data_IF_363426390890
#
_entry.id   IF_363426390890
#
_cell.length_a   1.000
_cell.length_b   1.000
_cell.length_c   1.000
_cell.angle_alpha   90.00
_cell.angle_beta   90.00
_cell.angle_gamma   90.00
#
_symmetry.space_group_name_H-M   'P 1'
#
loop_
_entity.id
_entity.type
_entity.pdbx_description
1 polymer ?
#
# COMPACT_ATOMS: atom_id res chain seq x y z
N UNK A 1 -7.48 16.45 -13.66
CA UNK A 1 -7.37 16.11 -12.50
C UNK A 1 -8.12 14.71 -11.43
N UNK A 2 -9.71 14.70 -12.46
CA UNK A 2 -10.97 14.02 -11.89
C UNK A 2 -10.18 12.11 -12.32
N UNK A 3 -8.96 12.23 -13.80
CA UNK A 3 -8.79 10.94 -14.39
C UNK A 3 -7.65 10.30 -13.79
N UNK A 4 -6.82 10.81 -13.48
CA UNK A 4 -5.60 10.41 -12.35
C UNK A 4 -6.33 10.00 -11.17
N UNK A 5 -7.30 10.74 -10.05
CA UNK A 5 -7.59 10.00 -9.26
C UNK A 5 -8.64 8.61 -9.19
N UNK A 6 -8.80 8.76 -10.27
CA UNK A 6 -10.12 7.43 -10.81
C UNK A 6 -9.38 6.18 -11.15
N UNK A 7 -8.04 6.51 -11.99
CA UNK A 7 -7.09 5.64 -12.13
C UNK A 7 -6.54 5.00 -10.55
N UNK A 8 -5.96 6.02 -9.92
CA UNK A 8 -5.56 5.46 -8.68
C UNK A 8 -6.43 4.91 -7.83
N UNK A 9 -7.57 5.31 -7.67
CA UNK A 9 -8.80 4.11 -7.16
C UNK A 9 -9.20 3.05 -7.54
N UNK A 10 -8.73 2.59 -9.22
CA UNK A 10 -8.78 1.91 -9.84
C UNK A 10 -8.15 1.21 -9.68
N UNK A 11 -6.32 1.25 -9.48
CA UNK A 11 -5.44 0.79 -8.87
C UNK A 11 -5.59 -0.16 -7.27
N UNK A 12 -5.58 0.58 -6.71
CA UNK A 12 -6.00 0.25 -5.04
C UNK A 12 -7.56 -0.61 -5.09
N UNK A 13 -8.83 -0.64 -5.80
CA UNK A 13 -9.23 -1.33 -5.91
C UNK A 13 -8.76 -2.77 -6.15
N UNK A 14 -8.14 -3.04 -7.45
CA UNK A 14 -7.33 -4.05 -8.09
C UNK A 14 -6.70 -5.08 -7.17
N UNK A 15 -5.58 -4.22 -6.09
CA UNK A 15 -4.94 -4.89 -5.37
C UNK A 15 -6.00 -5.02 -4.04
N UNK A 16 -6.62 -4.51 -3.54
CA UNK A 16 -7.70 -4.76 -2.63
C UNK A 16 -8.27 -6.30 -3.12
N UNK A 17 -8.75 -6.79 -4.70
CA UNK A 17 -9.49 -7.27 -4.50
C UNK A 17 -8.59 -8.55 -4.86
N UNK A 18 -7.20 -8.26 -5.87
CA UNK A 18 -5.69 -9.86 -5.56
C UNK A 18 -5.66 -10.01 -4.78
N UNK A 19 -5.41 -9.51 -3.36
CA UNK A 19 -4.66 -10.28 -2.71
C UNK A 19 -6.21 -10.12 -1.23
N UNK A 20 -7.53 -9.98 -1.56
CA UNK A 20 -8.09 -10.85 -0.59
C UNK A 20 -8.24 -9.66 0.45
N UNK A 21 -8.12 -8.80 0.78
CA UNK A 21 -7.82 -7.88 1.53
C UNK A 21 -8.99 -7.55 2.03
N UNK A 22 -10.20 -7.72 1.56
CA UNK A 22 -11.84 -8.24 1.90
C UNK A 22 -11.98 -9.28 3.18
N UNK A 23 -10.63 -10.30 3.11
CA UNK A 23 -11.32 -11.53 3.93
C UNK A 23 -10.72 -10.23 5.82
N UNK A 24 -10.06 -9.43 5.42
CA UNK A 24 -9.15 -9.23 6.62
C UNK A 24 -10.41 -8.05 7.29
N UNK A 25 -10.80 -7.55 6.85
CA UNK A 25 -11.48 -5.96 6.96
C UNK A 25 -13.14 -6.72 7.34
N UNK A 26 -13.21 -8.18 7.53
CA UNK A 26 -14.47 -8.86 8.01
C UNK A 26 -14.02 -9.46 9.68
N UNK A 27 -12.66 -9.12 10.01
CA UNK A 27 -12.35 -9.66 11.36
C UNK A 27 -12.61 -8.19 12.14
N UNK A 28 -12.83 -7.20 11.80
CA UNK A 28 -12.72 -6.03 11.98
C UNK A 28 -14.26 -5.48 12.55
N UNK A 29 -14.46 -5.01 13.64
CA UNK A 29 -16.08 -5.15 14.38
C UNK A 29 -16.46 -3.81 13.41
N UNK A 30 -16.78 -4.17 12.07
CA UNK A 30 -17.54 -2.93 11.25
C UNK A 30 -18.60 -2.95 11.27
N UNK A 31 -19.33 -1.46 11.25
CA UNK A 31 -21.00 -1.34 11.15
C UNK A 31 -21.87 -2.27 10.62
N UNK A 32 -23.04 -2.68 10.92
CA UNK A 32 -23.72 -3.48 10.07
C UNK A 32 -24.26 -2.94 8.65
N UNK A 33 -24.07 -1.80 8.27
CA UNK A 33 -24.28 -0.71 6.97
C UNK A 33 -22.95 -0.97 6.18
N UNK A 34 -22.14 -0.81 6.58
CA UNK A 34 -20.92 -1.73 5.51
C UNK A 34 -21.32 -3.40 5.28
N UNK A 35 -21.73 -3.66 5.78
CA UNK A 35 -22.40 -5.41 5.84
C UNK A 35 -22.59 -5.26 4.45
N UNK A 36 -24.15 -4.30 4.39
CA UNK A 36 -24.52 -4.75 3.28
C UNK A 36 -24.07 -4.04 2.28
N UNK A 37 -23.06 -3.41 2.00
CA UNK A 37 -22.40 -2.70 0.87
C UNK A 37 -21.64 -4.02 0.47
N UNK A 38 -21.62 -4.91 0.98
CA UNK A 38 -20.51 -6.20 1.14
C UNK A 38 -21.37 -7.05 -0.40
N UNK A 39 -22.67 -6.75 -0.17
CA UNK A 39 -23.10 -7.89 -0.96
C UNK A 39 -23.62 -6.92 -2.69
N UNK A 40 -23.26 -5.71 -2.81
CA UNK A 40 -23.01 -5.05 -3.88
C UNK A 40 -21.70 -5.13 -4.43
N UNK A 41 -20.78 -5.79 -4.00
CA UNK A 41 -19.65 -6.53 -4.43
C UNK A 41 -19.44 -7.50 -5.24
N UNK A 42 -19.90 -7.21 -6.92
CA UNK A 42 -20.26 -8.30 -7.92
C UNK A 42 -18.83 -9.41 -7.73
N UNK A 43 -17.43 -8.83 -7.15
CA UNK A 43 -16.49 -9.49 -7.52
C UNK A 43 -16.33 -10.89 -6.49
N UNK A 44 -17.47 -10.79 -5.68
CA UNK A 44 -17.56 -12.05 -4.46
C UNK A 44 -17.95 -12.81 -5.17
N UNK A 45 -18.71 -12.97 -6.12
CA UNK A 45 -19.23 -14.31 -6.76
C UNK A 45 -18.46 -14.91 -7.36
N UNK A 46 -17.05 -14.56 -7.79
CA UNK A 46 -16.04 -15.25 -8.55
C UNK A 46 -15.44 -16.66 -7.62
N UNK A 47 -15.66 -17.63 -7.95
CA UNK A 47 -15.28 -18.38 -7.92
C UNK A 47 -13.23 -18.18 -7.72
N UNK A 48 -12.83 -18.50 -6.30
CA UNK A 48 -11.46 -17.56 -6.44
C UNK A 48 -10.68 -19.51 -5.16
N UNK A 49 -9.66 -19.06 -5.96
CA UNK A 49 -8.67 -20.20 -4.96
C UNK A 49 -8.25 -19.46 -3.77
N UNK A 50 -8.37 -20.68 -2.77
CA UNK A 50 -7.69 -20.34 -1.92
C UNK A 50 -6.12 -19.86 -1.85
N UNK A 51 -5.81 -18.84 -1.42
CA UNK A 51 -4.25 -18.13 -1.54
C UNK A 51 -3.47 -19.09 -0.41
N UNK A 52 -2.60 -19.81 -0.32
CA UNK A 52 -1.25 -20.10 -0.19
C UNK A 52 -0.90 -19.30 1.06
N UNK A 53 -1.07 -17.84 0.87
CA UNK A 53 -0.02 -16.55 1.89
C UNK A 53 -0.88 -16.47 3.03
N UNK A 54 -0.45 -16.87 4.24
CA UNK A 54 -0.81 -15.41 5.35
C UNK A 54 -1.32 -14.39 5.18
N UNK A 55 -2.36 -14.19 6.20
CA UNK A 55 -3.03 -12.34 5.74
C UNK A 55 -2.02 -11.69 5.89
N UNK A 56 -0.99 -11.88 6.60
CA UNK A 56 0.34 -10.68 7.12
C UNK A 56 0.88 -10.50 5.82
N UNK A 57 1.59 -11.60 5.03
CA UNK A 57 2.08 -11.83 3.77
C UNK A 57 1.38 -11.03 2.74
N UNK A 58 -0.04 -11.25 2.61
CA UNK A 58 -0.92 -10.55 1.70
C UNK A 58 -0.95 -8.99 1.92
N UNK A 59 -1.05 -8.74 3.15
CA UNK A 59 -1.06 -7.50 3.19
C UNK A 59 0.05 -6.46 2.66
N UNK A 60 1.33 -7.32 3.58
CA UNK A 60 2.73 -6.67 2.53
C UNK A 60 2.50 -6.72 1.22
N UNK A 61 2.27 -7.77 0.73
CA UNK A 61 2.58 -7.42 -0.75
C UNK A 61 1.82 -6.51 -1.52
N UNK A 62 0.40 -6.46 -0.72
CA UNK A 62 -0.31 -5.13 -1.20
C UNK A 62 -0.50 -3.99 -1.15
N UNK A 63 0.83 -3.55 0.26
CA UNK A 63 1.23 -2.57 0.54
C UNK A 63 2.99 -2.30 -0.57
N UNK A 64 3.38 -3.03 -0.39
CA UNK A 64 4.16 -3.25 -1.97
C UNK A 64 3.71 -2.68 -3.83
N UNK A 65 2.50 -3.63 -3.67
CA UNK A 65 1.84 -2.84 -5.04
C UNK A 65 1.34 -1.75 -5.13
N UNK A 66 0.80 -1.19 -3.97
CA UNK A 66 0.41 -0.03 -3.98
C UNK A 66 1.44 1.37 -4.35
N UNK A 67 2.87 0.67 -3.56
CA UNK A 67 4.14 1.44 -3.81
C UNK A 67 4.54 2.35 -2.32
N UNK A 68 5.40 3.17 -2.54
CA UNK A 68 6.19 3.54 -1.82
C UNK A 68 5.47 4.57 -0.53
N UNK A 69 4.45 5.12 -0.61
CA UNK A 69 3.56 6.05 0.13
C UNK A 69 3.09 4.77 1.34
N UNK A 70 2.25 3.78 0.69
CA UNK A 70 1.75 2.30 1.25
C UNK A 70 2.84 1.59 2.13
N UNK A 71 3.98 1.68 1.47
CA UNK A 71 4.94 1.28 2.28
C UNK A 71 5.32 1.74 3.28
N UNK A 72 5.72 2.89 3.29
CA UNK A 72 6.20 3.58 4.65
C UNK A 72 4.72 4.04 5.19
N UNK A 73 3.22 3.51 5.06
CA UNK A 73 2.20 3.32 5.85
C UNK A 73 2.26 2.20 6.52
N UNK A 74 2.80 0.71 5.97
CA UNK A 74 2.93 -0.34 6.50
C UNK A 74 3.86 -0.14 7.30
N UNK A 75 5.02 0.32 7.35
CA UNK A 75 6.06 0.62 8.21
C UNK A 75 5.87 0.90 9.71
N UNK A 76 4.98 2.50 9.57
CA UNK A 76 4.74 3.15 10.67
C UNK A 76 3.27 1.97 11.34
N UNK A 77 2.82 1.06 10.64
CA UNK A 77 1.26 -0.04 11.63
C UNK A 77 1.60 -0.58 11.74
N UNK A 78 3.38 -1.28 11.49
CA UNK A 78 4.48 -2.46 12.28
C UNK A 78 4.94 -1.78 13.66
N UNK A 79 4.81 -0.64 13.83
CA UNK A 79 5.23 -0.46 15.17
C UNK A 79 4.36 -0.62 16.72
N UNK A 80 3.20 -0.21 15.83
CA UNK A 80 1.65 -0.04 16.26
C UNK A 80 1.29 -2.00 16.79
N UNK A 81 1.86 -2.35 17.28
CA UNK A 81 1.36 -3.92 17.69
C UNK A 81 0.00 -3.95 18.37
N UNK A 82 -0.38 -2.93 18.90
CA UNK A 82 -1.70 -2.69 19.65
C UNK A 82 -3.38 -2.71 18.22
N UNK A 83 -3.10 -2.13 17.60
CA UNK A 83 -4.10 -1.85 15.95
C UNK A 83 -3.81 -3.02 15.11
N UNK A 84 -3.21 -4.01 15.60
CA UNK A 84 -2.92 -5.47 14.58
C UNK A 84 -3.08 -6.41 15.28
N UNK A 85 -3.44 -7.85 14.28
CA UNK A 85 -3.45 -9.05 14.70
C UNK A 85 -1.85 -9.03 14.63
N UNK A 86 -1.51 -10.04 15.64
CA UNK A 86 0.20 -10.71 15.58
C UNK A 86 0.59 -10.58 14.29
N UNK A 87 0.09 -11.73 13.80
CA UNK A 87 0.39 -12.00 12.36
C UNK A 87 0.62 -11.38 11.50
N UNK A 88 -0.16 -10.13 11.86
CA UNK A 88 0.09 -8.66 10.45
C UNK A 88 0.91 -8.14 11.36
N UNK A 89 1.12 -7.59 11.88
CA UNK A 89 2.16 -6.68 12.40
C UNK A 89 3.54 -7.34 12.44
N UNK A 90 3.96 -8.57 12.40
CA UNK A 90 5.10 -9.77 12.54
C UNK A 90 5.44 -9.19 10.45
N UNK A 91 4.52 -9.92 9.98
CA UNK A 91 4.78 -9.38 8.77
C UNK A 91 5.05 -8.02 7.97
N UNK A 92 4.48 -7.28 8.24
CA UNK A 92 4.62 -5.79 8.09
C UNK A 92 6.29 -5.11 8.58
N UNK A 93 6.39 -5.92 9.79
CA UNK A 93 8.31 -5.80 10.62
C UNK A 93 9.22 -6.23 8.96
N UNK A 94 8.84 -7.05 8.59
CA UNK A 94 9.44 -7.45 6.98
C UNK A 94 9.96 -6.40 6.33
N UNK A 95 8.69 -5.21 6.16
CA UNK A 95 9.02 -4.11 5.24
C UNK A 95 9.78 -2.98 5.45
N UNK A 96 10.53 -3.24 6.85
CA UNK A 96 11.49 -2.19 7.61
C UNK A 96 13.00 -3.07 6.83
N UNK A 97 12.94 -4.59 6.85
CA UNK A 97 14.07 -5.18 6.61
C UNK A 97 14.78 -5.38 5.06
N UNK A 98 13.55 -5.11 4.09
CA UNK A 98 14.03 -5.23 2.30
C UNK A 98 13.58 -4.25 1.87
N UNK A 99 14.12 -3.21 2.22
CA UNK A 99 14.01 -2.08 1.08
C UNK A 99 15.17 -2.66 0.04
N UNK A 100 14.93 -2.77 -0.88
CA UNK A 100 15.77 -3.08 -2.02
C UNK A 100 17.01 -2.24 -1.93
N UNK A 101 18.38 -2.52 -1.81
CA UNK A 101 19.58 -1.32 -2.24
C UNK A 101 19.24 -0.66 -3.02
N UNK A 102 19.08 0.70 -2.57
CA UNK A 102 19.09 1.95 -3.46
C UNK A 102 20.11 2.34 -4.13
N UNK A 103 20.13 2.33 -5.28
CA UNK A 103 21.46 2.53 -6.61
C UNK A 103 22.20 3.53 -6.05
N UNK A 104 22.90 3.82 -5.23
CA UNK A 104 23.69 5.40 -5.11
C UNK A 104 23.53 6.35 -6.09
N UNK A 105 24.29 5.48 -7.20
CA UNK A 105 24.36 6.93 -8.58
C UNK A 105 22.93 6.96 -9.05
N UNK A 106 22.04 6.25 -8.87
CA UNK A 106 20.46 6.91 -9.03
C UNK A 106 19.99 7.74 -7.93
N UNK A 107 20.30 7.66 -6.65
CA UNK A 107 20.41 8.83 -5.33
C UNK A 107 21.02 10.15 -6.26
N UNK A 108 22.30 10.06 -6.08
CA UNK A 108 23.06 11.22 -6.66
C UNK A 108 22.13 11.77 -7.68
N UNK A 109 21.88 11.19 -8.69
CA UNK A 109 21.37 11.51 -9.83
C UNK A 109 19.78 12.41 -9.77
N UNK A 110 19.02 12.05 -8.77
CA UNK A 110 17.95 12.21 -8.69
C UNK A 110 18.07 13.73 -7.84
N UNK A 111 19.10 13.60 -6.69
CA UNK A 111 18.90 15.03 -5.50
C UNK A 111 19.54 15.74 -6.65
N UNK A 112 20.88 15.30 -7.40
CA UNK A 112 21.22 16.57 -8.68
C UNK A 112 20.23 16.99 -9.46
N UNK A 113 19.20 16.90 -9.74
CA UNK A 113 18.20 16.79 -10.57
C UNK A 113 17.02 17.91 -9.88
N UNK A 114 16.70 17.46 -8.70
CA UNK A 114 15.93 18.47 -7.77
C UNK A 114 16.58 19.62 -7.00
N UNK A 115 17.49 19.32 -6.68
CA UNK A 115 18.09 20.51 -6.44
C UNK A 115 18.63 21.77 -7.62
N UNK A 116 18.98 21.30 -9.19
CA UNK A 116 18.97 22.09 -9.92
C UNK A 116 18.03 22.77 -10.07
N UNK A 117 16.65 22.27 -10.31
CA UNK A 117 14.80 22.68 -10.26
C UNK A 117 14.94 23.49 -9.21
N UNK A 118 15.32 23.33 -8.29
CA UNK A 118 15.06 24.12 -6.93
C UNK A 118 15.85 25.49 -6.83
N UNK A 119 17.06 25.07 -7.59
CA UNK A 119 18.14 26.34 -7.33
C UNK A 119 17.86 27.56 -8.63
N UNK A 120 17.43 26.88 -10.03
CA UNK A 120 16.78 27.57 -10.97
C UNK A 120 15.61 28.50 -10.84
N UNK A 121 14.73 28.17 -9.84
CA UNK A 121 13.69 28.77 -9.38
C UNK A 121 13.63 29.94 -8.38
N UNK A 122 14.97 29.40 -7.58
CA UNK A 122 15.31 30.86 -6.87
C UNK A 122 16.01 31.50 -6.73
N UNK A 123 17.29 31.20 -7.27
CA UNK A 123 18.53 31.84 -7.38
C UNK A 123 18.68 32.32 -8.70
N UNK A 124 18.47 31.61 -9.67
CA UNK A 124 18.23 32.53 -10.78
C UNK A 124 18.70 33.92 -11.08
N UNK A 125 19.59 34.65 -11.66
CA UNK A 125 19.99 36.16 -11.66
C UNK A 125 19.21 36.88 -12.30
N UNK A 126 17.96 37.38 -11.78
CA UNK A 126 17.32 38.28 -13.41
C UNK A 126 17.97 38.80 -14.40
#
# INVERSE_FOLDING_TARGET
MKLLAVRRLLRIQRVVIRYRLDDLLFDLPLPWWLLSLRLLLPWRWLPRKRSALSRGARVRLALQDLGPIFIKFGQLLSTRRDLLPADVADELMLLQDRVPPFDPQQAVALIARVVRKWWSRWCAPA
#
